data_IF_426892906749
#
_entry.id   IF_426892906749
#
_cell.length_a   1.000
_cell.length_b   1.000
_cell.length_c   1.000
_cell.angle_alpha   90.00
_cell.angle_beta   90.00
_cell.angle_gamma   90.00
#
_symmetry.space_group_name_H-M   'P 1'
#
loop_
_entity.id
_entity.type
_entity.pdbx_description
1 polymer ?
#
# COMPACT_ATOMS: atom_id res chain seq x y z
N UNK A 1 2.25 -29.77 8.63
CA UNK A 1 3.40 -28.50 8.42
C UNK A 1 2.34 -27.04 8.07
N UNK A 2 3.54 -26.01 8.89
CA UNK A 2 3.01 -24.74 9.07
C UNK A 2 3.52 -23.28 8.00
N UNK A 3 3.05 -22.64 7.32
CA UNK A 3 3.26 -21.55 6.64
C UNK A 3 3.80 -20.38 7.59
N UNK A 4 4.40 -19.91 6.92
CA UNK A 4 4.75 -17.92 7.31
C UNK A 4 4.46 -17.36 6.56
N UNK A 5 3.90 -16.23 6.51
CA UNK A 5 3.49 -15.35 5.51
C UNK A 5 3.66 -14.19 6.70
N UNK A 6 4.31 -12.65 6.12
CA UNK A 6 4.76 -11.08 7.02
C UNK A 6 3.65 -10.56 6.86
N UNK A 7 2.83 -9.90 7.74
CA UNK A 7 1.51 -8.98 7.09
C UNK A 7 2.46 -7.66 8.09
N UNK A 8 3.46 -6.49 6.90
CA UNK A 8 3.91 -5.42 7.63
C UNK A 8 2.87 -4.22 8.02
N UNK A 9 3.75 -3.91 9.14
CA UNK A 9 2.90 -2.60 10.42
C UNK A 9 3.35 -1.45 10.05
N UNK A 10 2.34 -0.51 9.56
CA UNK A 10 2.40 0.78 9.02
C UNK A 10 1.94 1.66 10.45
N UNK A 11 2.87 2.34 11.10
CA UNK A 11 2.67 3.51 12.56
C UNK A 11 1.85 4.27 11.78
N UNK A 12 0.60 4.90 12.07
CA UNK A 12 -0.36 6.11 11.71
C UNK A 12 -0.31 6.38 13.28
N UNK A 13 -1.05 8.25 13.01
CA UNK A 13 -1.47 9.20 14.15
C UNK A 13 -2.79 8.40 14.56
N UNK A 14 -3.67 8.30 13.55
CA UNK A 14 -4.76 7.84 13.99
C UNK A 14 -5.54 6.71 13.08
N UNK A 15 -5.76 5.61 13.43
CA UNK A 15 -6.58 4.78 12.23
C UNK A 15 -7.31 4.81 11.38
N UNK A 16 -8.68 5.22 12.54
CA UNK A 16 -9.70 5.58 11.53
C UNK A 16 -9.53 6.65 10.39
N UNK A 17 -8.63 7.59 10.75
CA UNK A 17 -8.23 8.85 9.32
C UNK A 17 -7.31 7.92 8.08
N UNK A 18 -6.90 6.59 8.64
CA UNK A 18 -5.99 5.65 8.15
C UNK A 18 -7.01 4.57 7.17
N UNK A 19 -8.08 4.18 8.02
CA UNK A 19 -8.46 3.35 7.06
C UNK A 19 -9.17 4.32 5.96
N UNK A 20 -9.74 5.44 6.72
CA UNK A 20 -10.43 6.15 5.21
C UNK A 20 -9.41 6.07 4.12
N UNK A 21 -8.56 6.56 4.05
CA UNK A 21 -7.85 6.77 3.38
C UNK A 21 -7.37 5.51 2.57
N UNK A 22 -6.97 4.20 2.92
CA UNK A 22 -6.89 3.39 2.40
C UNK A 22 -8.32 2.33 1.62
N UNK A 23 -8.77 2.69 2.55
CA UNK A 23 -10.13 1.82 1.86
C UNK A 23 -10.90 2.93 0.84
N UNK A 24 -10.93 4.21 1.04
CA UNK A 24 -11.70 4.82 0.31
C UNK A 24 -10.75 5.36 -0.77
N UNK A 25 -9.67 5.83 -0.84
CA UNK A 25 -8.87 6.12 -2.11
C UNK A 25 -8.31 5.12 -2.40
N UNK A 26 -7.56 4.11 -1.90
CA UNK A 26 -6.79 3.06 -2.45
C UNK A 26 -7.24 1.86 -3.19
N UNK A 27 -8.60 1.49 -2.26
CA UNK A 27 -9.17 0.88 -2.62
C UNK A 27 -9.33 -0.71 -2.21
N UNK A 28 -8.73 -0.73 -0.61
CA UNK A 28 -8.50 -1.87 0.18
C UNK A 28 -9.70 -1.79 0.69
N UNK A 29 -9.90 -3.21 1.16
CA UNK A 29 -10.64 -3.48 2.25
C UNK A 29 -10.14 -3.63 3.62
N UNK A 30 -10.81 -4.03 4.92
CA UNK A 30 -10.58 -3.72 5.73
C UNK A 30 -11.50 -4.89 6.41
N UNK A 31 -10.65 -6.43 6.41
CA UNK A 31 -11.59 -7.46 7.08
C UNK A 31 -11.43 -7.73 8.46
N UNK A 32 -10.50 -6.98 9.19
CA UNK A 32 -10.89 -6.68 10.87
C UNK A 32 -10.46 -5.56 11.34
N UNK A 33 -10.78 -5.45 12.77
CA UNK A 33 -10.04 -3.92 12.94
C UNK A 33 -9.94 -4.59 14.84
N UNK A 34 -8.91 -3.87 15.62
CA UNK A 34 -9.53 -3.70 16.98
C UNK A 34 -9.92 -2.75 17.45
N UNK A 35 -11.00 -2.63 18.56
CA UNK A 35 -11.40 -0.92 18.62
C UNK A 35 -10.79 -1.41 20.56
N UNK A 36 -10.41 -0.25 20.75
CA UNK A 36 -10.71 0.32 22.27
C UNK A 36 -11.63 1.99 22.20
N UNK A 37 -12.54 1.91 23.69
CA UNK A 37 -13.08 2.60 23.82
C UNK A 37 -13.75 3.74 22.51
N UNK A 38 -13.69 2.50 21.58
CA UNK A 38 -15.08 3.24 20.50
C UNK A 38 -14.38 3.45 19.34
N UNK A 39 -13.00 3.68 19.40
CA UNK A 39 -11.79 3.87 17.85
C UNK A 39 -10.92 2.61 17.36
N UNK A 40 -10.84 2.28 16.45
CA UNK A 40 -9.97 1.46 15.68
C UNK A 40 -8.27 2.15 16.58
N UNK A 41 -7.95 1.34 17.00
CA UNK A 41 -6.00 1.06 17.48
C UNK A 41 -5.21 0.01 16.48
N UNK A 42 -5.83 -0.71 15.75
CA UNK A 42 -5.16 -1.08 14.94
C UNK A 42 -5.96 -2.38 13.99
N UNK A 43 -5.89 -2.05 12.96
CA UNK A 43 -6.94 -2.55 11.66
C UNK A 43 -6.00 -3.23 10.51
N UNK A 44 -6.57 -4.40 9.65
CA UNK A 44 -5.98 -4.99 8.57
C UNK A 44 -6.77 -4.66 7.62
N UNK A 45 -5.60 -3.89 6.44
CA UNK A 45 -6.40 -3.69 5.19
C UNK A 45 -5.88 -4.76 4.07
N UNK A 46 -6.38 -5.25 2.99
CA UNK A 46 -6.22 -6.30 2.11
C UNK A 46 -6.42 -5.24 0.81
N UNK A 47 -5.48 -5.81 -0.47
CA UNK A 47 -6.03 -5.76 -1.62
C UNK A 47 -5.03 -6.69 -2.44
N UNK A 48 -6.05 -7.67 -3.30
CA UNK A 48 -4.77 -8.28 -4.48
C UNK A 48 -3.84 -8.72 -3.57
N UNK A 49 -4.05 -9.68 -2.93
CA UNK A 49 -3.23 -10.51 -1.75
C UNK A 49 -2.46 -9.60 -1.00
N UNK A 50 -2.14 -8.27 -1.37
CA UNK A 50 -1.47 -7.45 -0.71
C UNK A 50 -2.20 -6.95 0.84
N UNK A 51 -1.42 -7.28 2.01
CA UNK A 51 -2.30 -7.31 3.76
C UNK A 51 -1.20 -6.50 4.23
N UNK A 52 -1.72 -5.48 4.76
CA UNK A 52 -1.06 -4.26 5.79
C UNK A 52 -1.35 -4.36 6.91
N UNK A 53 -0.95 -4.11 8.10
CA UNK A 53 -1.68 -3.43 9.26
C UNK A 53 -1.00 -2.18 9.72
N UNK A 54 -2.50 -1.75 10.06
CA UNK A 54 -2.63 -0.37 10.71
C UNK A 54 -2.11 0.15 12.41
N UNK A 55 -1.47 0.82 12.23
CA UNK A 55 -1.71 0.62 14.19
C UNK A 55 -1.23 2.32 14.62
N UNK A 56 -1.43 2.52 16.00
CA UNK A 56 -1.31 4.02 16.47
C UNK A 56 -0.98 3.58 18.09
N UNK A 57 -0.06 2.58 18.24
CA UNK A 57 0.25 2.31 19.54
C UNK A 57 1.82 2.78 19.76
N UNK A 58 2.60 3.22 18.38
CA UNK A 58 3.66 3.26 18.76
C UNK A 58 4.38 4.56 17.53
N UNK A 59 3.69 5.98 18.52
CA UNK A 59 4.08 7.40 18.10
C UNK A 59 5.21 7.39 17.63
N UNK A 60 6.45 6.90 18.04
CA UNK A 60 8.11 7.52 17.69
C UNK A 60 7.85 6.72 16.11
N UNK A 61 6.92 5.74 16.08
CA UNK A 61 7.34 4.95 14.76
C UNK A 61 6.07 5.82 13.37
N UNK A 62 5.61 6.72 13.58
CA UNK A 62 4.42 7.34 12.98
C UNK A 62 5.58 7.53 11.66
N UNK A 63 4.53 7.41 10.61
CA UNK A 63 5.32 7.70 9.14
C UNK A 63 6.63 7.41 8.66
N UNK A 64 7.25 6.10 8.86
CA UNK A 64 8.77 6.08 8.32
C UNK A 64 8.08 5.18 8.28
N UNK A 65 7.48 4.31 7.75
CA UNK A 65 7.08 2.98 6.84
C UNK A 65 7.44 2.99 5.20
N UNK A 66 8.10 2.30 4.76
CA UNK A 66 8.31 2.22 3.10
C UNK A 66 8.00 1.03 3.39
N UNK A 67 6.34 0.64 2.31
CA UNK A 67 6.53 -0.85 1.82
C UNK A 67 6.37 -0.94 -0.06
N UNK A 68 7.02 -2.15 -0.39
CA UNK A 68 7.43 -2.36 -1.51
C UNK A 68 6.40 -3.20 -2.46
N UNK A 69 5.35 -2.84 -2.77
CA UNK A 69 4.63 -4.00 -3.78
C UNK A 69 4.70 -4.15 -5.05
N UNK A 70 4.89 -4.84 -5.44
CA UNK A 70 4.94 -5.83 -7.02
C UNK A 70 3.56 -5.73 -7.40
N UNK A 71 3.32 -5.29 -8.43
CA UNK A 71 2.05 -5.32 -9.42
C UNK A 71 2.12 -6.59 -10.35
N UNK A 72 2.13 -7.64 -10.10
CA UNK A 72 2.06 -8.79 -11.21
C UNK A 72 0.75 -8.85 -12.09
N UNK A 73 0.73 -9.29 -13.31
CA UNK A 73 -0.08 -9.55 -14.19
C UNK A 73 0.00 -11.21 -14.63
N UNK A 74 -1.41 -11.48 -15.43
CA UNK A 74 -1.26 -12.60 -15.90
C UNK A 74 -0.25 -13.03 -17.08
N UNK A 75 -0.04 -11.93 -18.22
CA UNK A 75 0.49 -12.14 -19.29
C UNK A 75 1.84 -11.33 -18.45
N UNK A 76 3.08 -11.99 -18.41
CA UNK A 76 4.34 -11.37 -18.30
C UNK A 76 4.81 -10.59 -19.33
N UNK A 77 4.31 -9.64 -19.95
CA UNK A 77 5.17 -9.17 -20.92
C UNK A 77 5.28 -7.40 -19.92
N UNK A 78 6.44 -6.75 -20.77
CA UNK A 78 6.60 -5.52 -20.09
C UNK A 78 5.44 -4.69 -20.35
N UNK A 79 5.04 -4.52 -21.40
CA UNK A 79 4.05 -4.01 -22.28
C UNK A 79 2.72 -4.34 -20.95
N UNK A 80 2.52 -4.94 -21.13
CA UNK A 80 0.99 -5.76 -19.59
C UNK A 80 1.50 -4.90 -18.20
N UNK A 81 2.74 -5.54 -17.90
CA UNK A 81 2.71 -4.85 -16.76
C UNK A 81 3.29 -2.92 -16.45
N UNK A 82 3.85 -2.55 -17.64
CA UNK A 82 3.47 -1.07 -18.03
C UNK A 82 2.26 -0.48 -17.47
N UNK A 83 1.21 -1.23 -18.61
CA UNK A 83 -0.05 -0.76 -18.56
C UNK A 83 -0.71 -0.90 -17.17
N UNK A 84 -0.41 -2.17 -16.26
CA UNK A 84 -0.89 -2.29 -15.28
C UNK A 84 -1.16 -0.90 -14.38
N UNK A 85 0.43 -0.72 -14.12
CA UNK A 85 0.81 0.57 -13.39
C UNK A 85 0.01 2.29 -14.10
N UNK A 86 0.37 2.29 -15.55
CA UNK A 86 -0.60 3.41 -15.78
C UNK A 86 -2.23 3.38 -15.63
N UNK A 87 -2.46 2.50 -15.49
CA UNK A 87 -4.23 2.04 -15.02
C UNK A 87 -4.38 2.19 -13.44
N UNK A 88 -3.32 1.90 -12.68
CA UNK A 88 -3.39 2.00 -11.03
C UNK A 88 -2.89 3.60 -11.05
N UNK A 89 -2.08 4.48 -11.75
CA UNK A 89 -1.96 5.73 -11.71
C UNK A 89 -3.17 6.67 -11.93
N UNK A 90 -3.45 6.20 -12.57
CA UNK A 90 -4.97 6.59 -12.96
C UNK A 90 -6.29 6.38 -12.50
N UNK A 91 -6.59 5.14 -11.55
CA UNK A 91 -7.14 5.08 -10.37
C UNK A 91 -6.81 6.13 -9.51
N UNK A 92 -5.70 6.26 -8.92
CA UNK A 92 -5.70 6.66 -7.88
C UNK A 92 -5.35 8.42 -7.99
N UNK A 93 -5.19 8.72 -9.20
CA UNK A 93 -5.79 10.03 -9.29
C UNK A 93 -7.10 10.46 -9.56
N UNK A 94 -7.64 9.58 -9.87
CA UNK A 94 -9.04 9.89 -9.79
C UNK A 94 -9.88 10.32 -8.75
N UNK A 95 -9.08 9.37 -7.37
CA UNK A 95 -9.40 9.37 -6.29
C UNK A 95 -9.19 10.29 -5.52
N UNK A 96 -8.23 11.65 -6.09
CA UNK A 96 -7.27 12.69 -5.27
C UNK A 96 -6.21 12.42 -5.03
N UNK A 97 -5.57 11.27 -5.37
CA UNK A 97 -4.54 10.59 -4.34
C UNK A 97 -3.43 11.00 -5.64
N UNK A 98 -1.87 11.96 -5.44
CA UNK A 98 -1.24 12.54 -5.92
C UNK A 98 -0.42 10.97 -6.34
N UNK A 99 0.57 10.75 -7.32
CA UNK A 99 1.06 9.86 -7.43
C UNK A 99 2.34 10.33 -7.95
N UNK A 100 3.66 9.77 -7.61
CA UNK A 100 4.67 10.27 -8.24
C UNK A 100 5.83 9.05 -8.93
N UNK A 101 6.46 9.91 -9.85
CA UNK A 101 7.62 8.74 -10.44
C UNK A 101 8.28 8.47 -9.87
N UNK A 102 9.37 7.58 -9.88
CA UNK A 102 10.65 6.72 -9.61
C UNK A 102 11.17 6.08 -10.29
N UNK A 103 12.06 5.78 -9.84
CA UNK A 103 13.31 5.04 -10.54
C UNK A 103 14.37 4.07 -9.56
N UNK A 104 14.07 3.03 -9.40
CA UNK A 104 15.42 2.00 -8.96
C UNK A 104 16.06 1.52 -10.68
N UNK A 105 15.92 1.67 -11.28
CA UNK A 105 16.70 1.21 -12.83
C UNK A 105 15.83 0.42 -13.22
N UNK A 106 14.09 0.51 -12.74
CA UNK A 106 12.88 0.30 -13.27
C UNK A 106 12.27 1.36 -12.86
N UNK A 107 10.83 1.27 -13.25
CA UNK A 107 9.85 2.15 -13.03
C UNK A 107 8.80 1.83 -11.73
N UNK A 108 8.89 3.01 -10.85
CA UNK A 108 8.31 2.96 -9.63
C UNK A 108 7.51 3.83 -9.68
N UNK A 109 6.39 3.58 -9.03
CA UNK A 109 4.88 4.61 -9.20
C UNK A 109 5.15 4.85 -7.42
N UNK A 110 4.78 6.01 -6.60
CA UNK A 110 5.10 6.44 -4.88
C UNK A 110 4.10 6.97 -4.97
N UNK A 111 3.43 6.23 -3.27
CA UNK A 111 2.21 6.95 -3.03
C UNK A 111 2.42 7.02 -1.41
N UNK A 112 2.62 8.88 -1.11
CA UNK A 112 2.32 8.74 0.46
C UNK A 112 1.14 8.90 1.06
N UNK A 113 1.44 8.06 2.08
CA UNK A 113 -0.23 8.00 2.88
C UNK A 113 -0.34 8.83 3.81
N UNK A 114 -1.70 9.67 4.87
CA UNK A 114 -2.15 10.83 5.43
C UNK A 114 -0.40 11.11 6.57
N UNK A 115 0.28 10.11 6.95
CA UNK A 115 1.32 9.94 7.71
C UNK A 115 2.88 10.11 7.44
N UNK A 116 2.75 9.87 6.24
CA UNK A 116 3.92 9.99 5.50
C UNK A 116 4.52 8.47 5.06
N UNK A 117 3.94 7.39 5.39
CA UNK A 117 4.40 6.52 5.12
C UNK A 117 4.31 6.35 3.63
N UNK A 118 5.25 5.21 3.18
CA UNK A 118 5.29 5.53 1.41
C UNK A 118 5.12 3.89 0.91
N UNK A 119 4.09 4.21 -0.01
CA UNK A 119 3.58 3.00 -0.68
C UNK A 119 4.74 3.21 -2.02
N UNK A 120 5.24 2.13 -2.66
CA UNK A 120 6.08 2.13 -3.42
C UNK A 120 5.26 0.90 -4.28
N UNK A 121 5.28 0.93 -5.62
CA UNK A 121 3.96 0.19 -6.33
C UNK A 121 5.66 -0.22 -7.43
N UNK A 122 5.55 -1.70 -8.03
CA UNK A 122 6.64 -1.69 -9.00
C UNK A 122 6.04 -2.57 -10.24
N UNK A 123 6.69 -2.49 -11.62
CA UNK A 123 6.36 -3.64 -12.12
C UNK A 123 7.39 -4.82 -12.35
N UNK A 124 6.72 -6.16 -12.01
CA UNK A 124 7.51 -6.71 -11.54
C UNK A 124 8.68 -7.48 -12.49
N UNK A 125 8.98 -7.06 -13.87
CA UNK A 125 9.63 -7.25 -14.35
C UNK A 125 11.02 -6.25 -14.36
N UNK A 126 11.81 -6.94 -13.47
CA UNK A 126 13.35 -6.62 -12.98
C UNK A 126 14.27 -6.15 -14.08
N UNK A 127 14.90 -5.36 -13.61
CA UNK A 127 16.10 -4.91 -15.38
C UNK A 127 16.96 -5.96 -15.11
N UNK A 128 17.20 -6.17 -16.32
CA UNK A 128 18.56 -7.55 -17.18
C UNK A 128 19.48 -6.88 -16.61
N UNK A 129 20.05 -7.71 -16.02
CA UNK A 129 21.66 -7.39 -14.92
C UNK A 129 23.09 -7.21 -16.09
#
# INVERSE_FOLDING_TARGET
MTDWFARPVLHVRDVEVSLRFYVNRLGFTSPWRYEQDGRARVAQVDRQGCTLILADTWPEKVGKGLIFISVNVEQETREAESAALDALRTELEAKGVPVKEGSWGYRLLVVDDPDGNQLVFNDPAEPAS
#
